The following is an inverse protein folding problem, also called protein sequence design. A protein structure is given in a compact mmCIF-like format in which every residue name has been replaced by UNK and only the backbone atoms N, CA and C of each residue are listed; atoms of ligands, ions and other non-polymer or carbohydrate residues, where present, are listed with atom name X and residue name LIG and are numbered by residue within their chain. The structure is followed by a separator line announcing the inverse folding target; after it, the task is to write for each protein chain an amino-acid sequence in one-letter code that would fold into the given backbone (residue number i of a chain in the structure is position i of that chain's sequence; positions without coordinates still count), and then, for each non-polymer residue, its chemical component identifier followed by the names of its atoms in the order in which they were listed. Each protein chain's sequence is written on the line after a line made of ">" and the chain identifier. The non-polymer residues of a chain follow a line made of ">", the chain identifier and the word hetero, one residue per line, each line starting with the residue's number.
data_IF_176212760047
#
_entry.id   IF_176212760047
#
_cell.length_a   1.000
_cell.length_b   1.000
_cell.length_c   1.000
_cell.angle_alpha   90.00
_cell.angle_beta   90.00
_cell.angle_gamma   90.00
#
_symmetry.space_group_name_H-M   'P 1'
#
loop_
_entity.id
_entity.type
_entity.pdbx_description
1 polymer ?
#
# COMPACT_ATOMS: atom_id res chain seq x y z
N UNK A 1 -15.66 -2.35 10.40
CA UNK A 1 -14.63 -2.81 10.05
C UNK A 1 -13.28 -1.32 9.48
N UNK A 2 -12.47 -1.24 10.33
CA UNK A 2 -11.61 -0.21 9.67
C UNK A 2 -11.24 -1.19 8.35
N UNK A 3 -11.63 -0.46 7.01
CA UNK A 3 -10.86 -0.12 5.27
C UNK A 3 -9.43 0.16 5.76
N UNK A 4 -8.89 -0.91 5.42
CA UNK A 4 -7.19 -0.77 5.11
C UNK A 4 -7.01 0.40 4.14
N UNK A 5 -6.05 1.17 4.23
CA UNK A 5 -5.95 2.09 3.29
C UNK A 5 -5.46 1.61 1.85
N UNK A 6 -5.82 1.75 1.16
CA UNK A 6 -5.31 0.94 -0.90
C UNK A 6 -4.45 1.85 -0.75
N UNK A 7 -2.99 1.20 -1.07
CA UNK A 7 -1.97 1.88 -1.64
C UNK A 7 -2.20 2.10 -3.16
N UNK A 8 -2.69 3.33 -4.21
CA UNK A 8 -2.55 3.67 -5.30
C UNK A 8 -1.77 5.23 -5.75
N UNK A 9 -1.53 4.88 -7.44
CA UNK A 9 -1.61 5.89 -7.71
C UNK A 9 -2.45 5.69 -9.19
N UNK A 10 -2.94 6.88 -9.68
CA UNK A 10 -3.59 6.87 -11.10
C UNK A 10 -2.37 7.34 -11.85
N UNK A 11 -2.28 6.58 -13.15
CA UNK A 11 -1.26 6.91 -14.05
C UNK A 11 -2.15 7.25 -15.26
N UNK A 12 -1.59 8.34 -15.83
CA UNK A 12 -2.24 8.98 -17.01
C UNK A 12 -1.14 9.07 -17.81
N UNK A 13 -1.91 8.86 -19.39
CA UNK A 13 -1.08 10.36 -20.72
C UNK A 13 -1.45 11.15 -20.76
N UNK A 14 -0.41 11.90 -21.14
CA UNK A 14 -0.77 13.42 -21.57
C UNK A 14 -1.39 13.64 -22.65
N UNK A 15 -2.35 12.48 -23.39
CA UNK A 15 -3.04 12.76 -24.14
C UNK A 15 -4.34 11.89 -24.34
N UNK A 16 -5.95 12.37 -25.06
CA UNK A 16 -7.07 12.18 -25.11
C UNK A 16 -7.15 10.73 -25.51
N UNK A 17 -6.01 9.93 -26.12
CA UNK A 17 -6.26 8.28 -26.83
C UNK A 17 -5.95 7.30 -25.80
N UNK A 18 -5.28 7.50 -24.90
CA UNK A 18 -4.94 6.12 -23.84
C UNK A 18 -5.53 6.59 -22.82
N UNK A 19 -5.99 5.58 -22.45
CA UNK A 19 -6.86 5.53 -20.96
C UNK A 19 -5.69 5.59 -19.90
N UNK A 20 -6.41 5.79 -18.60
CA UNK A 20 -5.54 5.80 -17.63
C UNK A 20 -5.68 4.64 -16.47
N UNK A 21 -4.63 4.33 -15.85
CA UNK A 21 -4.84 3.25 -14.95
C UNK A 21 -4.29 3.25 -13.29
N UNK A 22 -5.03 2.57 -12.67
CA UNK A 22 -4.79 2.38 -11.27
C UNK A 22 -4.63 1.53 -10.84
N UNK A 23 -3.29 1.22 -10.11
CA UNK A 23 -3.23 -0.43 -9.81
C UNK A 23 -3.61 0.11 -8.21
N UNK A 24 -4.07 -0.93 -7.44
CA UNK A 24 -5.01 -0.42 -6.06
C UNK A 24 -4.38 -1.95 -5.34
N UNK A 25 -3.25 -1.79 -4.48
CA UNK A 25 -2.73 -2.98 -3.72
C UNK A 25 -2.45 -2.48 -2.24
N UNK A 26 -2.44 -3.28 -1.66
CA UNK A 26 -2.79 -3.86 0.16
C UNK A 26 -1.26 -4.69 0.64
N UNK A 27 -0.92 -4.05 1.44
CA UNK A 27 0.72 -4.58 2.16
C UNK A 27 -0.33 -5.57 3.21
N UNK A 28 -1.21 -5.32 3.87
CA UNK A 28 -2.40 -6.25 4.67
C UNK A 28 -3.34 -7.17 3.69
N UNK A 29 -2.93 -8.75 4.15
CA UNK A 29 -3.73 -9.61 3.16
C UNK A 29 -5.39 -9.50 3.50
N UNK A 30 -5.12 -8.93 4.70
CA UNK A 30 -6.63 -8.80 5.62
C UNK A 30 -7.33 -7.78 5.08
N UNK A 31 -6.65 -6.77 4.39
CA UNK A 31 -7.58 -5.50 3.15
C UNK A 31 -7.90 -5.70 1.98
N UNK A 32 -7.13 -6.69 1.35
CA UNK A 32 -7.72 -6.83 -0.09
C UNK A 32 -8.60 -7.64 -0.42
N UNK A 33 -8.84 -7.82 -1.68
CA UNK A 33 -10.92 -7.41 -1.87
C UNK A 33 -11.17 -8.54 -2.74
N UNK A 34 -12.58 -8.74 -3.02
CA UNK A 34 -12.94 -9.89 -3.72
C UNK A 34 -12.94 -9.53 -5.34
N UNK A 35 -13.23 -9.86 -6.29
CA UNK A 35 -13.34 -9.40 -7.37
C UNK A 35 -14.86 -8.62 -7.50
N UNK A 36 -15.86 -8.79 -6.99
CA UNK A 36 -17.00 -8.28 -6.61
C UNK A 36 -16.91 -7.16 -6.04
N UNK A 37 -16.03 -6.90 -4.92
CA UNK A 37 -15.80 -5.57 -4.37
C UNK A 37 -14.56 -4.54 -5.26
N UNK A 38 -13.38 -4.99 -5.71
CA UNK A 38 -12.71 -4.44 -6.34
C UNK A 38 -13.75 -3.78 -7.94
N UNK A 39 -14.31 -4.66 -8.25
CA UNK A 39 -15.20 -3.87 -9.85
C UNK A 39 -16.21 -3.30 -9.15
N UNK A 40 -17.05 -2.99 -7.97
CA UNK A 40 -17.47 -1.59 -7.38
C UNK A 40 -16.44 -0.68 -6.86
N UNK A 41 -15.04 -0.53 -6.48
CA UNK A 41 -14.07 0.46 -6.19
C UNK A 41 -13.85 0.95 -7.45
N UNK A 42 -13.70 -0.01 -8.39
CA UNK A 42 -13.01 1.14 -9.96
C UNK A 42 -14.53 1.48 -10.25
N UNK A 43 -15.87 1.37 -10.35
CA UNK A 43 -16.90 1.96 -11.01
C UNK A 43 -17.22 3.38 -9.58
N UNK A 44 -17.04 3.22 -8.68
CA UNK A 44 -17.21 4.13 -7.97
C UNK A 44 -16.26 5.50 -8.12
N UNK A 45 -15.22 5.28 -9.38
CA UNK A 45 -14.46 6.59 -9.46
C UNK A 45 -14.77 6.49 -10.85
N UNK A 46 -15.72 6.25 -11.12
CA UNK A 46 -16.06 6.42 -13.02
C UNK A 46 -15.19 5.67 -13.69
N UNK A 47 -14.08 4.61 -13.20
CA UNK A 47 -13.39 3.48 -13.90
C UNK A 47 -14.04 2.29 -13.96
N UNK A 48 -13.49 1.37 -14.65
CA UNK A 48 -14.11 -0.30 -14.49
C UNK A 48 -12.59 -1.20 -14.27
N UNK A 49 -12.68 -2.29 -13.81
CA UNK A 49 -12.02 -3.32 -13.63
C UNK A 49 -11.04 -3.65 -15.27
N UNK A 50 -9.89 -3.68 -15.13
CA UNK A 50 -8.93 -3.35 -16.14
C UNK A 50 -9.17 -4.72 -17.36
N UNK A 51 -9.51 -4.30 -18.40
CA UNK A 51 -9.31 -4.57 -19.81
C UNK A 51 -8.43 -4.55 -20.37
N UNK A 52 -7.70 -5.83 -21.49
CA UNK A 52 -6.84 -5.45 -22.06
C UNK A 52 -7.02 -6.08 -23.55
N UNK A 53 -6.77 -4.87 -24.25
CA UNK A 53 -6.76 -4.97 -25.97
C UNK A 53 -5.77 -5.40 -26.81
N UNK A 54 -4.63 -6.48 -26.23
CA UNK A 54 -3.51 -6.12 -26.64
C UNK A 54 -1.88 -6.46 -26.46
N UNK A 55 -1.26 -7.19 -26.48
CA UNK A 55 0.13 -7.79 -26.05
C UNK A 55 0.82 -6.26 -25.73
N UNK A 56 0.63 -5.09 -26.33
CA UNK A 56 1.05 -3.62 -26.25
C UNK A 56 0.84 -2.78 -24.75
N UNK A 57 -0.58 -3.00 -24.73
CA UNK A 57 -1.51 -2.63 -23.17
C UNK A 57 -0.67 -3.31 -22.42
N UNK A 58 -0.71 -5.00 -22.78
CA UNK A 58 -0.14 -6.00 -21.48
C UNK A 58 1.17 -5.68 -20.85
N UNK A 59 2.29 -5.09 -22.03
CA UNK A 59 3.44 -4.62 -21.22
C UNK A 59 3.67 -3.47 -20.97
N UNK A 60 2.72 -2.51 -20.80
CA UNK A 60 2.67 -1.23 -20.41
C UNK A 60 2.17 -1.29 -18.75
N UNK A 61 1.02 -2.10 -18.51
CA UNK A 61 0.93 -3.07 -17.31
C UNK A 61 2.00 -3.06 -16.48
N UNK A 62 2.76 -4.30 -17.11
CA UNK A 62 3.63 -5.09 -16.39
C UNK A 62 5.22 -3.48 -16.14
N UNK A 63 4.98 -3.28 -17.56
CA UNK A 63 6.39 -1.75 -16.86
C UNK A 63 5.60 -0.91 -15.58
N UNK A 64 4.49 -0.56 -15.40
CA UNK A 64 4.10 -0.19 -14.39
C UNK A 64 4.25 -0.83 -13.08
N UNK A 65 3.66 -2.54 -12.80
CA UNK A 65 3.65 -3.32 -11.64
C UNK A 65 5.41 -3.28 -11.42
N UNK A 66 6.23 -3.13 -12.43
CA UNK A 66 7.57 -3.36 -12.41
C UNK A 66 7.85 -1.98 -11.79
N UNK A 67 7.79 -0.64 -11.71
CA UNK A 67 7.88 0.08 -11.23
C UNK A 67 7.61 0.33 -9.95
N UNK A 68 6.33 -0.26 -9.74
CA UNK A 68 6.01 -0.19 -8.27
C UNK A 68 7.11 -1.13 -7.31
N UNK A 69 7.47 -2.30 -8.22
CA UNK A 69 8.29 -3.71 -7.09
C UNK A 69 9.48 -2.97 -6.50
N UNK A 70 10.10 -1.52 -6.42
CA UNK A 70 11.37 -1.17 -6.02
C UNK A 70 10.99 -1.20 -4.73
N UNK A 71 12.63 -1.91 -4.19
CA UNK A 71 12.43 -2.21 -2.83
C UNK A 71 12.68 -0.93 -1.62
N UNK A 72 12.12 -1.29 -0.50
CA UNK A 72 11.98 -0.15 0.59
C UNK A 72 10.02 0.04 0.88
N UNK A 73 9.49 0.48 -0.48
CA UNK A 73 8.04 1.04 -0.30
C UNK A 73 7.49 0.24 -1.40
N UNK A 74 8.23 -1.33 -2.26
CA UNK A 74 7.31 -1.26 -3.52
C UNK A 74 6.13 -2.21 -3.13
N UNK A 75 5.35 -2.96 -3.69
CA UNK A 75 4.39 -3.49 -3.92
C UNK A 75 5.15 -5.02 -3.49
N UNK A 76 4.44 -5.69 -2.83
CA UNK A 76 4.89 -7.38 -2.72
C UNK A 76 4.24 -8.18 -2.79
N UNK A 77 4.55 -9.78 -2.68
CA UNK A 77 3.60 -10.88 -3.58
C UNK A 77 2.12 -10.45 -3.19
N UNK A 78 1.14 -10.83 -4.44
CA UNK A 78 0.35 -11.02 -4.19
C UNK A 78 -0.59 -10.31 -5.21
N UNK A 79 -1.39 -11.03 -5.81
CA UNK A 79 -1.85 -11.01 -7.64
C UNK A 79 -3.23 -10.07 -7.15
N UNK A 80 -3.37 -9.33 -9.05
CA UNK A 80 -4.52 -8.57 -9.42
C UNK A 80 -5.56 -9.02 -9.99
N UNK A 81 -6.69 -8.78 -9.43
CA UNK A 81 -7.84 -8.69 -9.89
C UNK A 81 -7.80 -8.10 -11.54
N UNK A 82 -8.22 -8.30 -12.87
CA UNK A 82 -8.37 -7.57 -13.78
C UNK A 82 -9.61 -8.27 -14.20
N UNK A 83 -10.66 -7.31 -15.18
CA UNK A 83 -11.64 -7.18 -15.65
C UNK A 83 -12.30 -8.85 -16.27
N UNK A 84 -11.81 -9.79 -16.64
CA UNK A 84 -12.00 -11.20 -17.04
C UNK A 84 -12.74 -11.74 -15.83
N UNK A 85 -13.75 -12.47 -16.70
CA UNK A 85 -14.57 -13.53 -15.54
C UNK A 85 -14.96 -14.27 -16.77
N UNK A 86 -16.31 -15.45 -16.20
CA UNK A 86 -17.13 -16.34 -17.15
C UNK A 86 -18.20 -16.18 -16.16
N UNK A 87 -19.70 -16.40 -16.59
CA UNK A 87 -20.86 -16.32 -15.79
C UNK A 87 -20.95 -17.97 -15.54
N UNK A 88 -21.85 -18.05 -14.39
CA UNK A 88 -22.31 -19.34 -13.84
C UNK A 88 -23.20 -19.93 -14.65
N UNK A 89 -23.31 -20.84 -15.55
CA UNK A 89 -23.44 -22.34 -15.66
C UNK A 89 -21.91 -23.05 -16.70
N UNK A 90 -21.49 -24.26 -16.36
CA UNK A 90 -20.70 -24.56 -16.56
C UNK A 90 -20.84 -25.25 -17.87
N UNK A 91 -21.57 -25.24 -18.88
CA UNK A 91 -21.58 -25.53 -20.05
C UNK A 91 -22.35 -24.59 -21.20
N UNK A 92 -21.72 -23.94 -22.02
CA UNK A 92 -21.63 -23.03 -23.21
C UNK A 92 -21.10 -23.97 -23.99
N UNK A 93 -21.39 -24.30 -25.39
CA UNK A 93 -20.49 -24.91 -26.54
C UNK A 93 -19.50 -23.95 -26.73
N UNK A 94 -18.34 -24.46 -26.39
CA UNK A 94 -16.87 -23.67 -26.04
C UNK A 94 -15.83 -24.26 -25.89
N UNK A 95 -14.41 -23.73 -26.61
CA UNK A 95 -13.31 -24.42 -25.46
C UNK A 95 -13.13 -22.93 -24.12
N UNK A 96 -12.41 -23.76 -22.90
CA UNK A 96 -12.71 -23.06 -21.60
C UNK A 96 -12.40 -21.68 -22.01
N UNK A 97 -11.49 -21.08 -22.38
CA UNK A 97 -10.84 -19.91 -22.43
C UNK A 97 -12.04 -19.08 -23.18
N UNK A 98 -12.99 -19.60 -24.13
CA UNK A 98 -13.49 -18.62 -24.57
C UNK A 98 -14.64 -18.15 -24.08
N UNK A 99 -14.80 -18.64 -22.72
CA UNK A 99 -16.34 -19.03 -21.88
C UNK A 99 -15.86 -17.55 -20.98
N UNK A 100 -14.81 -17.07 -21.27
CA UNK A 100 -14.47 -15.60 -20.35
C UNK A 100 -14.48 -14.48 -21.33
N UNK A 101 -14.91 -13.27 -20.66
CA UNK A 101 -15.95 -12.19 -20.89
C UNK A 101 -15.61 -11.16 -20.08
N UNK A 102 -14.92 -9.76 -20.68
CA UNK A 102 -14.49 -8.72 -20.13
C UNK A 102 -15.62 -8.21 -19.49
N UNK A 103 -15.83 -7.32 -17.79
CA UNK A 103 -16.59 -7.01 -17.41
C UNK A 103 -16.93 -5.78 -17.45
N UNK A 104 -16.11 -5.16 -18.17
CA UNK A 104 -16.84 -3.60 -18.84
C UNK A 104 -17.36 -3.80 -20.23
N UNK A 105 -17.64 -5.24 -20.70
CA UNK A 105 -18.12 -5.41 -22.39
C UNK A 105 -17.48 -5.52 -22.98
N UNK A 106 -16.33 -5.26 -23.13
CA UNK A 106 -14.67 -4.83 -23.97
C UNK A 106 -14.89 -6.23 -25.27
N UNK A 107 -15.43 -6.03 -26.20
CA UNK A 107 -15.00 -7.37 -27.25
C UNK A 107 -13.22 -7.62 -27.73
N UNK A 108 -12.34 -7.52 -26.63
CA UNK A 108 -11.20 -7.84 -26.83
C UNK A 108 -10.85 -9.44 -26.71
N UNK A 109 -10.16 -10.04 -27.34
CA UNK A 109 -9.85 -11.18 -27.66
C UNK A 109 -8.66 -11.63 -27.24
N UNK A 110 -7.87 -10.88 -26.82
CA UNK A 110 -6.56 -10.73 -26.37
C UNK A 110 -6.51 -11.89 -24.86
N UNK A 111 -5.84 -12.63 -24.77
CA UNK A 111 -5.47 -12.97 -23.34
C UNK A 111 -3.95 -13.90 -23.39
N UNK A 112 -3.55 -13.81 -22.02
CA UNK A 112 -2.42 -13.97 -21.82
C UNK A 112 -2.41 -15.37 -20.75
N UNK A 113 -3.03 -16.25 -20.45
CA UNK A 113 -3.23 -17.56 -19.36
C UNK A 113 -1.83 -17.63 -19.30
N UNK A 114 -1.50 -18.22 -17.90
CA UNK A 114 0.05 -19.01 -17.60
C UNK A 114 -0.47 -20.53 -18.22
N UNK A 115 1.00 -21.49 -18.00
CA UNK A 115 1.03 -22.67 -18.61
C UNK A 115 0.29 -23.74 -18.02
N UNK A 116 -1.21 -23.84 -17.87
CA UNK A 116 -1.89 -24.66 -17.45
C UNK A 116 -3.08 -23.95 -17.17
N UNK A 117 -3.28 -22.95 -16.94
CA UNK A 117 -4.59 -22.40 -17.11
C UNK A 117 -5.42 -21.65 -18.66
N UNK A 118 -6.87 -21.31 -17.87
CA UNK A 118 -7.43 -21.52 -16.92
C UNK A 118 -7.76 -22.86 -16.24
N UNK A 119 -8.00 -23.27 -15.04
CA UNK A 119 -8.70 -24.59 -14.65
C UNK A 119 -9.68 -25.08 -14.93
N UNK A 120 -10.88 -24.07 -15.56
CA UNK A 120 -12.13 -23.86 -15.74
C UNK A 120 -13.04 -24.79 -14.72
N UNK A 121 -12.72 -24.86 -13.67
CA UNK A 121 -13.36 -25.38 -12.49
C UNK A 121 -14.40 -24.43 -11.60
N UNK A 122 -14.28 -24.66 -10.46
CA UNK A 122 -14.98 -23.86 -9.35
C UNK A 122 -14.86 -22.30 -9.67
N UNK A 123 -13.61 -22.04 -10.07
CA UNK A 123 -12.75 -20.58 -10.56
C UNK A 123 -13.34 -19.87 -11.49
N UNK A 124 -13.53 -18.57 -11.80
CA UNK A 124 -14.37 -17.73 -12.41
C UNK A 124 -14.36 -16.75 -12.53
N UNK A 125 -13.33 -16.03 -11.89
CA UNK A 125 -13.09 -14.26 -11.95
C UNK A 125 -11.06 -14.56 -12.03
N UNK A 126 -10.64 -13.50 -12.61
CA UNK A 126 -9.66 -13.42 -13.28
C UNK A 126 -8.76 -12.82 -12.91
N UNK A 127 -7.60 -13.17 -11.88
CA UNK A 127 -5.91 -12.68 -11.62
C UNK A 127 -5.04 -12.45 -12.66
N UNK A 128 -4.44 -11.86 -12.93
CA UNK A 128 -3.33 -11.06 -13.30
C UNK A 128 -1.59 -11.49 -12.15
N UNK A 129 -0.94 -12.48 -12.42
CA UNK A 129 -0.23 -13.12 -11.39
C UNK A 129 0.94 -11.95 -10.76
N UNK A 130 1.48 -11.82 -9.61
CA UNK A 130 2.65 -11.17 -9.02
C UNK A 130 3.14 -11.43 -7.96
N UNK A 131 3.70 -12.52 -7.98
CA UNK A 131 4.58 -13.31 -7.12
C UNK A 131 6.04 -13.58 -6.93
N UNK A 132 6.43 -12.20 -7.36
CA UNK A 132 8.24 -12.50 -7.32
C UNK A 132 8.92 -13.22 -6.91
N UNK A 133 8.31 -13.52 -4.99
CA UNK A 133 9.33 -14.16 -4.34
C UNK A 133 8.79 -15.52 -4.26
N UNK A 134 8.03 -16.35 -4.98
CA UNK A 134 7.33 -17.44 -5.69
C UNK A 134 8.44 -18.37 -6.69
N UNK A 135 8.52 -19.56 -5.87
CA UNK A 135 9.05 -20.82 -6.61
C UNK A 135 8.79 -20.85 -8.44
N UNK A 136 9.55 -20.77 -9.73
CA UNK A 136 8.80 -20.71 -10.71
C UNK A 136 7.85 -22.35 -10.56
N UNK A 137 6.46 -22.22 -11.57
CA UNK A 137 5.95 -23.32 -11.92
C UNK A 137 6.39 -23.66 -13.63
N UNK A 138 5.67 -24.70 -13.74
CA UNK A 138 5.53 -25.09 -15.21
C UNK A 138 5.91 -24.09 -16.42
N UNK A 139 4.90 -22.90 -16.02
CA UNK A 139 5.26 -21.44 -17.05
C UNK A 139 6.41 -21.25 -16.91
N UNK A 140 7.01 -20.84 -15.46
CA UNK A 140 8.32 -20.39 -15.42
C UNK A 140 7.84 -19.22 -13.99
N UNK A 141 8.30 -18.16 -14.23
CA UNK A 141 7.68 -17.50 -12.72
C UNK A 141 5.94 -17.03 -12.84
N UNK A 142 5.81 -16.81 -11.64
CA UNK A 142 4.15 -16.52 -11.80
C UNK A 142 4.26 -14.90 -11.70
N UNK A 143 4.35 -14.39 -12.93
CA UNK A 143 4.79 -12.79 -12.78
C UNK A 143 3.86 -12.57 -14.20
N UNK A 144 2.68 -11.61 -14.15
CA UNK A 144 1.74 -10.55 -15.51
C UNK A 144 1.22 -11.66 -16.16
N UNK A 145 1.11 -12.76 -16.18
CA UNK A 145 0.42 -13.79 -17.08
C UNK A 145 -1.09 -14.24 -15.99
N UNK A 146 -1.79 -14.75 -16.57
CA UNK A 146 -3.20 -14.86 -15.78
C UNK A 146 -3.43 -16.33 -15.41
N UNK A 147 -4.61 -16.47 -14.29
CA UNK A 147 -5.22 -17.47 -13.89
C UNK A 147 -6.33 -17.20 -13.18
N UNK A 148 -7.39 -18.12 -13.37
CA UNK A 148 -8.49 -18.40 -12.91
C UNK A 148 -8.44 -18.26 -11.32
N UNK A 149 -9.25 -17.36 -11.09
CA UNK A 149 -9.59 -17.57 -9.34
C UNK A 149 -10.96 -17.83 -9.10
N UNK A 150 -11.87 -18.48 -7.70
CA UNK A 150 -12.62 -17.86 -6.88
C UNK A 150 -13.15 -16.44 -6.20
N UNK A 151 -14.17 -15.96 -7.25
CA UNK A 151 -13.89 -14.88 -7.08
C UNK A 151 -14.49 -14.26 -5.81
N UNK A 152 -14.99 -14.77 -4.70
CA UNK A 152 -14.58 -14.36 -2.82
C UNK A 152 -13.46 -14.05 -2.55
N UNK A 153 -12.05 -15.02 -3.72
CA UNK A 153 -10.35 -14.35 -2.76
C UNK A 153 -10.57 -13.28 -2.60
N UNK A 154 -9.35 -12.82 -2.11
CA UNK A 154 -8.88 -11.57 -1.54
C UNK A 154 -7.42 -11.19 -2.21
N UNK A 155 -7.49 -10.77 -3.31
CA UNK A 155 -6.66 -10.15 -3.83
C UNK A 155 -6.10 -8.24 -4.16
N UNK A 156 -5.16 -7.79 -4.78
CA UNK A 156 -5.32 -6.62 -5.29
C UNK A 156 -6.31 -6.12 -6.56
N UNK A 157 -6.33 -5.15 -7.21
CA UNK A 157 -6.66 -4.91 -8.33
C UNK A 157 -5.98 -3.86 -9.43
N UNK A 158 -6.57 -3.82 -10.62
CA UNK A 158 -6.22 -2.88 -11.58
C UNK A 158 -7.87 -2.46 -11.59
N UNK A 159 -7.74 -0.76 -12.08
CA UNK A 159 -8.48 -0.43 -12.66
C UNK A 159 -8.25 0.53 -14.21
N UNK A 160 -8.96 0.64 -15.14
CA UNK A 160 -8.58 0.91 -16.19
C UNK A 160 -9.53 2.26 -16.49
N UNK A 161 -9.72 3.39 -17.06
CA UNK A 161 -10.43 4.83 -16.52
C UNK A 161 -10.29 5.01 -18.16
N UNK A 162 -11.41 5.76 -19.11
CA UNK A 162 -11.59 6.04 -20.10
C UNK A 162 -10.77 7.75 -20.01
N UNK A 163 -9.77 8.18 -21.26
CA UNK A 163 -8.67 9.30 -21.35
C UNK A 163 -9.86 10.47 -20.93
N UNK A 164 -9.03 11.16 -19.73
CA UNK A 164 -10.12 12.72 -19.07
C UNK A 164 -10.33 14.21 -20.49
N UNK A 165 -11.04 13.73 -21.17
CA UNK A 165 -11.94 15.02 -22.25
C UNK A 165 -11.87 16.06 -21.21
N UNK A 166 -10.69 16.78 -21.07
CA UNK A 166 -10.40 18.12 -20.33
C UNK A 166 -11.08 18.99 -21.08
N UNK A 167 -12.08 20.09 -21.19
CA UNK A 167 -12.82 20.84 -22.30
C UNK A 167 -12.04 21.95 -22.26
N UNK A 168 -10.78 22.20 -21.60
CA UNK A 168 -10.67 23.77 -21.32
C UNK A 168 -8.86 23.93 -21.73
N UNK A 169 -8.47 22.19 -22.46
CA UNK A 169 -7.02 22.98 -23.06
C UNK A 169 -7.40 23.40 -24.56
N UNK A 170 -6.16 24.02 -24.77
CA UNK A 170 -6.23 25.00 -26.04
C UNK A 170 -5.55 23.58 -26.74
N UNK A 171 -5.98 23.22 -28.62
CA UNK A 171 -5.45 22.52 -29.00
C UNK A 171 -4.36 23.02 -29.58
N UNK A 172 -3.15 23.11 -29.06
CA UNK A 172 -1.75 23.47 -29.49
C UNK A 172 -1.68 22.77 -31.03
N UNK A 173 -1.32 23.23 -32.21
CA UNK A 173 -1.29 22.67 -33.82
C UNK A 173 0.19 22.07 -33.39
N UNK A 174 0.56 20.86 -33.85
CA UNK A 174 1.44 20.30 -33.98
C UNK A 174 2.40 20.96 -35.18
N UNK A 175 3.22 21.49 -34.82
CA UNK A 175 4.52 22.11 -35.30
C UNK A 175 5.66 20.34 -35.94
N UNK A 176 5.69 20.37 -37.02
CA UNK A 176 6.86 19.83 -37.60
C UNK A 176 8.28 20.44 -37.12
N UNK A 177 9.06 19.36 -36.20
CA UNK A 177 10.44 19.67 -36.35
C UNK A 177 11.23 18.54 -36.71
N UNK A 178 11.83 18.50 -37.81
CA UNK A 178 12.36 16.55 -37.88
C UNK A 178 13.63 16.54 -37.71
N UNK A 179 13.72 15.82 -36.13
CA UNK A 179 14.87 14.98 -36.01
C UNK A 179 14.90 14.06 -35.32
N UNK A 180 15.69 12.43 -35.70
CA UNK A 180 15.06 11.30 -35.61
C UNK A 180 15.61 10.58 -33.65
N UNK A 181 14.72 10.02 -33.29
CA UNK A 181 15.44 8.96 -32.07
C UNK A 181 15.08 9.64 -30.87
N UNK A 182 14.20 9.95 -30.43
CA UNK A 182 14.40 8.78 -28.91
C UNK A 182 13.16 8.66 -28.27
N UNK A 183 12.62 7.82 -27.67
CA UNK A 183 10.91 7.12 -27.11
C UNK A 183 10.74 7.54 -25.80
N UNK A 184 11.00 8.46 -25.06
CA UNK A 184 10.34 9.36 -23.73
C UNK A 184 9.40 9.33 -23.54
N UNK A 185 8.41 8.34 -23.57
CA UNK A 185 6.75 8.84 -23.48
C UNK A 185 6.78 9.66 -22.01
N UNK A 186 6.31 10.95 -22.10
CA UNK A 186 6.42 11.67 -20.90
C UNK A 186 5.32 11.39 -19.92
N UNK A 187 5.23 10.55 -18.99
CA UNK A 187 4.42 9.91 -17.78
C UNK A 187 3.70 11.78 -17.05
N UNK A 188 2.77 11.73 -17.31
CA UNK A 188 2.46 12.78 -16.09
C UNK A 188 2.13 12.10 -15.04
N UNK A 189 2.31 12.14 -13.51
CA UNK A 189 2.17 11.27 -12.47
C UNK A 189 1.26 12.88 -12.05
N UNK A 190 -0.01 12.65 -12.09
CA UNK A 190 -1.10 13.34 -11.02
C UNK A 190 -1.17 13.04 -9.51
N UNK A 191 -0.19 13.52 -8.47
CA UNK A 191 -0.08 13.33 -6.77
C UNK A 191 -1.04 14.76 -6.18
N UNK A 192 -2.37 13.96 -6.07
CA UNK A 192 -3.48 14.57 -5.36
C UNK A 192 -3.19 14.10 -4.59
N UNK A 193 -2.39 14.39 -3.15
CA UNK A 193 -2.35 14.36 -1.71
C UNK A 193 -1.57 14.86 -0.65
N UNK A 194 -2.07 15.88 0.05
CA UNK A 194 -1.40 15.77 1.21
C UNK A 194 -1.52 15.38 1.97
N UNK A 195 0.19 15.07 2.41
CA UNK A 195 0.45 13.93 3.34
C UNK A 195 -0.11 13.78 4.18
N UNK A 196 -0.88 12.61 4.89
CA UNK A 196 -2.24 12.29 5.95
C UNK A 196 -1.06 12.50 7.11
N UNK A 197 0.28 11.15 6.68
CA UNK A 197 1.00 10.99 7.73
C UNK A 197 1.55 11.87 8.42
N UNK A 198 1.80 13.22 7.89
CA UNK A 198 2.06 14.13 9.32
C UNK A 198 0.95 14.55 9.97
N UNK A 199 0.08 14.91 10.09
CA UNK A 199 -0.56 15.16 10.36
C UNK A 199 -1.04 14.23 12.00
N UNK A 200 -1.25 12.78 11.62
CA UNK A 200 -1.31 11.69 12.86
C UNK A 200 0.25 11.65 13.67
N UNK A 201 1.20 12.15 12.80
CA UNK A 201 2.39 12.10 13.62
C UNK A 201 2.79 13.79 14.64
N UNK A 202 2.26 14.49 13.89
CA UNK A 202 2.05 15.98 14.63
C UNK A 202 1.09 16.18 16.16
N UNK A 203 -0.25 15.56 15.76
CA UNK A 203 -1.21 16.04 16.40
C UNK A 203 -0.72 15.18 17.99
N UNK A 204 -0.43 13.74 18.33
CA UNK A 204 0.46 13.38 19.52
C UNK A 204 1.42 14.01 20.20
N UNK A 205 2.57 14.44 19.41
CA UNK A 205 3.51 14.84 19.35
C UNK A 205 3.94 16.01 20.15
N UNK A 206 2.88 16.92 19.63
CA UNK A 206 2.79 18.70 20.30
C UNK A 206 2.36 18.17 21.72
N UNK A 207 1.54 17.71 22.17
CA UNK A 207 1.28 17.48 23.41
C UNK A 207 1.78 17.21 24.32
N UNK A 208 2.76 15.88 24.19
CA UNK A 208 3.90 15.33 24.24
C UNK A 208 4.87 16.10 24.49
N UNK A 209 5.57 16.87 23.95
CA UNK A 209 6.76 17.99 23.96
C UNK A 209 6.22 18.84 24.69
N UNK A 210 4.93 19.47 24.93
CA UNK A 210 4.48 20.13 26.32
C UNK A 210 4.49 19.85 26.89
N UNK A 211 3.89 18.54 27.15
CA UNK A 211 3.74 18.05 28.94
C UNK A 211 5.26 17.48 29.32
N UNK A 212 6.29 17.42 28.37
CA UNK A 212 7.85 17.22 28.83
C UNK A 212 8.24 18.89 29.04
N UNK A 213 8.24 19.59 27.97
CA UNK A 213 8.28 20.93 28.31
C UNK A 213 8.13 22.04 30.06
N UNK A 214 6.80 21.55 30.05
CA UNK A 214 6.68 21.71 31.55
C UNK A 214 6.63 20.79 32.89
N UNK A 215 7.04 19.19 32.52
CA UNK A 215 7.90 18.66 33.62
C UNK A 215 9.02 18.87 34.08
N UNK A 216 9.95 19.71 32.85
CA UNK A 216 11.70 19.65 33.18
C UNK A 216 11.31 21.21 33.72
N UNK A 217 10.63 22.20 33.20
CA UNK A 217 10.44 23.61 33.61
C UNK A 217 10.26 23.29 35.67
N UNK A 218 8.73 22.19 36.03
CA UNK A 218 8.81 22.02 37.31
C UNK A 218 9.82 21.81 38.09
N UNK A 219 10.27 20.80 37.81
CA UNK A 219 11.79 20.41 37.91
C UNK A 219 12.92 21.05 38.31
N UNK A 220 13.46 22.01 37.21
CA UNK A 220 14.26 22.68 37.48
C UNK A 220 13.96 23.70 38.66
N UNK A 221 12.36 24.16 38.34
CA UNK A 221 11.99 25.29 39.74
C UNK A 221 12.24 25.14 41.10
N UNK A 222 11.73 23.28 41.07
CA UNK A 222 12.06 22.87 42.60
C UNK A 222 12.93 22.55 42.99
N UNK A 223 14.46 22.37 41.44
CA UNK A 223 16.06 22.17 42.25
C UNK A 223 16.50 23.53 42.60
N UNK A 224 15.89 24.45 41.97
CA UNK A 224 16.49 25.92 41.95
C UNK A 224 15.77 26.06 43.50
N UNK A 225 14.41 26.08 43.96
CA UNK A 225 13.92 26.55 45.39
C UNK A 225 14.51 25.70 46.38
N UNK A 226 15.00 24.28 46.29
CA UNK A 226 15.60 23.82 47.44
C UNK A 226 17.01 24.21 47.25
N UNK A 227 17.74 24.35 46.50
CA UNK A 227 19.31 25.09 46.52
C UNK A 227 18.55 26.17 47.32
N UNK A 228 17.66 27.28 46.97
CA UNK A 228 17.57 28.06 47.49
C UNK A 228 17.46 27.87 49.63
N UNK A 229 16.77 26.99 49.44
CA UNK A 229 16.23 26.31 51.12
C UNK A 229 17.69 25.93 52.05
N UNK A 230 18.57 25.77 51.00
CA UNK A 230 19.78 25.17 51.89
C UNK A 230 21.15 25.86 52.11
N UNK A 231 21.23 27.04 52.09
CA UNK A 231 21.99 28.42 52.11
C UNK A 231 21.84 28.79 53.30
N UNK A 232 21.17 28.40 54.17
CA UNK A 232 21.03 29.30 55.51
C UNK A 232 21.09 28.65 57.05
N UNK A 233 21.81 28.18 57.03
CA UNK A 233 22.07 28.12 59.49
C UNK A 233 23.87 27.87 58.72
N UNK A 234 23.63 28.94 60.27
CA UNK A 234 25.57 28.81 60.64
C UNK A 234 25.86 27.90 62.09
N UNK A 235 26.91 27.41 62.44
CA UNK A 235 26.68 26.64 63.46
C UNK A 235 26.80 27.13 64.69
N UNK A 236 26.18 25.90 65.93
CA UNK A 236 27.08 25.65 66.88
C UNK A 236 26.32 24.15 68.02
N UNK A 237 26.95 23.71 68.56
CA UNK A 237 26.66 23.52 70.41
C UNK A 237 25.91 22.05 70.79
N UNK A 238 26.23 20.87 70.49
CA UNK A 238 26.28 20.46 71.93
C UNK A 238 24.84 19.89 72.78
N UNK A 239 24.58 18.68 72.97
CA UNK A 239 23.81 18.11 74.25
C UNK A 239 24.66 16.75 74.38
N UNK A 240 25.77 16.46 75.33
CA UNK A 240 25.65 14.73 76.27
C UNK A 240 24.26 14.80 77.12
N UNK A 241 23.98 13.29 77.40
CA UNK A 241 24.60 12.80 78.21
C UNK A 241 24.30 11.17 78.72
N UNK A 242 24.22 10.33 78.15
CA UNK A 242 24.59 8.69 79.28
C UNK A 242 23.30 8.34 80.07
N UNK A 243 23.06 7.01 80.39
CA UNK A 243 23.71 5.62 80.60
C UNK A 243 23.25 4.28 79.69
N UNK A 244 23.97 3.72 79.42
CA UNK A 244 24.95 2.78 80.18
C UNK A 244 24.50 1.26 81.12
N UNK A 245 24.48 0.34 80.29
CA UNK A 245 24.89 -1.13 81.14
C UNK A 245 25.48 -1.92 80.73
N UNK A 246 26.03 -3.01 80.87
CA UNK A 246 27.11 -3.34 80.79
C UNK A 246 27.05 -5.14 80.68
N UNK A 247 27.70 -5.90 79.44
CA UNK A 247 28.37 -7.32 79.19
C UNK A 247 28.35 -8.14 80.60
N UNK A 248 27.78 -9.74 80.21
CA UNK A 248 28.40 -10.25 80.25
C UNK A 248 28.78 -11.68 79.03
N UNK A 249 30.45 -12.41 79.39
CA UNK A 249 31.05 -12.87 78.49
C UNK A 249 31.06 -14.05 79.64
N UNK A 250 30.94 -15.29 78.67
CA UNK A 250 31.67 -16.81 78.73
C UNK A 250 32.20 -17.52 78.04
N UNK A 251 33.20 -18.39 77.66
CA UNK A 251 33.63 -19.34 76.85
C UNK A 251 33.76 -20.79 77.21
N UNK A 252 34.11 -21.69 76.10
CA UNK A 252 34.46 -23.01 76.52
C UNK A 252 33.19 -23.80 76.49
N UNK A 253 33.11 -25.32 76.52
CA UNK A 253 34.30 -26.56 75.95
C UNK A 253 33.10 -27.11 75.24
N UNK A 254 33.13 -28.49 73.97
CA UNK A 254 34.58 -28.07 73.78
C UNK A 254 34.64 -27.88 72.10
#
# INVERSE_FOLDING_TARGET
>A
MVAGLAHSQKVCFADLKHPCYKMAYFHELSSRVSFQEARMACESEGGVLLSLENEAEQKLIESMLQNLTKPGTGISDGDFWIGLWRNGNGQTSGACPDLYQWSDGSSSQYRNWYADEPSCGSEKCVVMYHQPTANPGLGGPYLYQWNDDRCNMKHNYICKYEPEINPTAPVEKPYLTNQPGDTHQNVVVTEAGIIPNLIYVVIPTIPLLLLILVAFGTCCFQMLHKSKGRTKTSPNQSTLWISKSTRKESGMEV
#
